data_IF_704211956877
#
_entry.id   IF_704211956877
#
_cell.length_a   1.000
_cell.length_b   1.000
_cell.length_c   1.000
_cell.angle_alpha   90.00
_cell.angle_beta   90.00
_cell.angle_gamma   90.00
#
_symmetry.space_group_name_H-M   'P 1'
#
loop_
_entity.id
_entity.type
_entity.pdbx_description
1 polymer ?
#
# COMPACT_ATOMS: atom_id res chain seq x y z
N UNK A 1 -19.21 2.51 -4.50
CA UNK A 1 -18.93 1.47 -4.17
C UNK A 1 -16.98 1.86 -3.55
N UNK A 2 -17.23 1.82 -2.28
CA UNK A 2 -15.88 2.66 -1.86
C UNK A 2 -14.73 1.61 -1.40
N UNK A 3 -13.65 2.18 -2.34
CA UNK A 3 -12.20 1.13 -1.66
C UNK A 3 -11.25 1.35 -0.43
N UNK A 4 -10.97 0.61 0.00
CA UNK A 4 -10.35 0.29 1.05
C UNK A 4 -8.87 1.41 0.62
N UNK A 5 -8.25 2.65 1.85
CA UNK A 5 -7.23 3.13 1.48
C UNK A 5 -5.98 2.91 2.49
N UNK A 6 -4.85 2.72 2.19
CA UNK A 6 -3.57 2.91 3.21
C UNK A 6 -2.72 3.52 3.14
N UNK A 7 -2.22 4.15 3.74
CA UNK A 7 -1.78 5.79 3.86
C UNK A 7 -0.13 5.07 4.44
N UNK A 8 0.85 5.33 3.03
CA UNK A 8 2.34 4.72 3.57
C UNK A 8 2.94 5.72 4.99
N UNK A 9 2.77 5.00 5.70
CA UNK A 9 3.58 6.00 6.84
C UNK A 9 5.25 6.33 6.42
N UNK A 10 5.98 7.44 6.65
CA UNK A 10 7.74 7.23 6.53
C UNK A 10 8.02 8.05 7.90
N UNK A 11 9.29 7.72 8.32
CA UNK A 11 9.59 9.04 9.54
C UNK A 11 9.79 10.39 9.00
N UNK A 12 10.06 10.73 10.33
CA UNK A 12 9.80 12.28 10.48
C UNK A 12 10.75 13.14 9.26
N UNK A 13 12.25 12.30 9.19
CA UNK A 13 13.04 12.74 7.67
C UNK A 13 12.37 12.10 6.87
N UNK A 14 11.58 11.70 6.55
CA UNK A 14 11.47 10.80 5.17
C UNK A 14 11.74 9.65 4.41
N UNK A 15 12.35 9.31 5.75
CA UNK A 15 13.09 8.14 5.28
C UNK A 15 11.79 6.92 4.97
N UNK A 16 12.64 5.93 4.51
CA UNK A 16 11.35 4.62 4.26
C UNK A 16 11.38 3.78 5.89
N UNK A 17 9.81 3.79 6.61
CA UNK A 17 9.99 3.01 7.22
C UNK A 17 10.08 1.63 7.22
N UNK A 18 11.14 0.49 7.54
CA UNK A 18 10.97 -0.51 7.08
C UNK A 18 11.54 -1.43 8.40
N UNK A 19 11.30 -2.66 8.52
CA UNK A 19 11.64 -3.81 9.53
C UNK A 19 11.79 -5.19 9.13
N UNK A 20 12.77 -6.04 10.00
CA UNK A 20 12.85 -7.17 9.76
C UNK A 20 11.56 -8.27 10.17
N UNK A 21 10.49 -8.66 9.02
CA UNK A 21 9.82 -9.65 9.41
C UNK A 21 9.64 -10.80 9.25
N UNK A 22 9.46 -11.47 10.38
CA UNK A 22 9.22 -13.24 9.82
C UNK A 22 8.66 -13.91 8.67
N UNK A 23 9.48 -14.28 7.65
CA UNK A 23 7.95 -14.64 6.85
C UNK A 23 7.02 -15.62 7.13
N UNK A 24 6.88 -16.01 8.58
CA UNK A 24 5.85 -16.71 9.12
C UNK A 24 4.98 -15.87 9.59
N UNK A 25 5.17 -14.15 9.61
CA UNK A 25 4.34 -13.25 10.22
C UNK A 25 3.60 -12.83 9.05
N UNK A 26 4.24 -13.00 7.11
CA UNK A 26 3.11 -12.31 6.36
C UNK A 26 1.92 -13.39 6.51
N UNK A 27 0.77 -13.16 6.30
CA UNK A 27 -0.55 -13.84 5.78
C UNK A 27 -0.61 -13.93 4.73
N UNK A 28 -0.75 -12.53 3.80
CA UNK A 28 -0.84 -12.74 2.31
C UNK A 28 -0.31 -11.74 1.55
N UNK A 29 -0.16 -11.88 0.13
CA UNK A 29 0.28 -10.85 -0.32
C UNK A 29 -0.85 -9.94 -1.25
N UNK A 30 -0.87 -8.14 -1.24
CA UNK A 30 -1.88 -7.65 -1.36
C UNK A 30 -1.85 -6.71 -2.68
N UNK A 31 -2.59 -6.38 -3.81
CA UNK A 31 -1.85 -5.59 -4.84
C UNK A 31 -2.63 -4.48 -4.35
N UNK A 32 -1.53 -3.41 -4.46
CA UNK A 32 -1.68 -1.66 -3.83
C UNK A 32 -1.90 -1.32 -5.36
N UNK A 33 -2.87 -0.38 -5.42
CA UNK A 33 -2.74 0.46 -6.55
C UNK A 33 -2.16 2.10 -6.09
N UNK A 34 -1.51 3.15 -6.67
CA UNK A 34 -1.40 4.03 -6.21
C UNK A 34 -2.75 5.16 -6.55
N UNK A 35 -2.98 5.62 -5.34
CA UNK A 35 -4.06 6.43 -5.50
C UNK A 35 -3.25 8.26 -6.13
N UNK A 36 -3.35 8.45 -7.50
CA UNK A 36 -2.97 9.63 -8.24
C UNK A 36 -3.86 10.32 -7.54
N UNK A 37 -3.55 11.55 -6.94
CA UNK A 37 -4.15 12.83 -6.65
C UNK A 37 -4.23 13.65 -7.92
N UNK A 38 -4.68 14.75 -7.95
CA UNK A 38 -4.53 16.30 -8.99
C UNK A 38 -3.90 16.51 -9.54
N UNK A 39 -2.52 15.95 -9.76
CA UNK A 39 -0.83 15.82 -10.33
C UNK A 39 -0.28 15.00 -9.80
N UNK A 40 0.56 13.98 -10.90
CA UNK A 40 1.18 12.81 -10.52
C UNK A 40 2.78 13.75 -11.24
N UNK A 41 3.41 13.04 -10.10
CA UNK A 41 5.10 13.67 -10.37
C UNK A 41 5.33 12.79 -11.87
N UNK A 42 6.08 14.00 -12.73
CA UNK A 42 6.46 13.62 -14.10
C UNK A 42 7.47 12.55 -14.04
N UNK A 43 8.02 12.35 -12.71
CA UNK A 43 9.27 11.61 -13.08
C UNK A 43 8.79 9.93 -12.28
N UNK A 44 7.81 10.06 -12.47
CA UNK A 44 7.01 8.36 -11.75
C UNK A 44 6.39 7.68 -13.04
N UNK A 45 7.27 6.47 -12.58
CA UNK A 45 6.96 5.25 -13.50
C UNK A 45 6.86 4.15 -12.34
N UNK A 46 6.42 3.09 -13.23
CA UNK A 46 6.32 1.44 -12.60
C UNK A 46 7.24 1.43 -11.87
N UNK A 47 8.89 1.85 -11.57
CA UNK A 47 10.01 1.64 -10.64
C UNK A 47 10.05 2.27 -9.42
N UNK A 48 8.80 3.02 -9.85
CA UNK A 48 9.26 4.64 -8.02
C UNK A 48 7.79 4.81 -8.00
N UNK A 49 6.72 4.43 -8.67
CA UNK A 49 5.34 4.46 -8.15
C UNK A 49 5.20 4.11 -6.84
N UNK A 50 5.50 3.27 -5.92
CA UNK A 50 5.30 2.75 -4.59
C UNK A 50 6.20 3.55 -3.73
N UNK A 51 7.62 4.19 -4.28
CA UNK A 51 8.17 5.29 -3.41
C UNK A 51 7.60 6.80 -3.42
N UNK A 52 7.06 7.10 -4.05
CA UNK A 52 6.35 8.84 -4.80
C UNK A 52 5.22 8.84 -3.77
N UNK A 53 4.46 7.72 -4.24
CA UNK A 53 2.81 7.40 -3.95
C UNK A 53 2.60 7.36 -2.46
N UNK A 54 1.63 8.22 -1.75
CA UNK A 54 1.45 8.28 0.11
C UNK A 54 -0.12 7.36 0.12
N UNK A 55 -0.79 7.26 -0.65
CA UNK A 55 -2.11 6.52 -0.46
C UNK A 55 -2.02 5.55 -1.78
N UNK A 56 -2.32 4.47 -1.02
CA UNK A 56 -3.16 3.37 -2.02
C UNK A 56 -4.66 2.99 -1.57
N UNK A 57 -5.14 2.35 -2.74
CA UNK A 57 -6.02 1.86 -2.61
C UNK A 57 -5.85 0.12 -2.85
N UNK A 58 -6.51 -0.94 -1.49
CA UNK A 58 -6.71 -1.90 -1.69
C UNK A 58 -7.09 -2.55 -3.12
N UNK A 59 -6.42 -3.28 -4.02
CA UNK A 59 -7.51 -3.59 -5.12
C UNK A 59 -8.80 -4.92 -4.33
N UNK A 60 -9.76 -4.47 -4.78
CA UNK A 60 -10.93 -4.94 -4.18
C UNK A 60 -10.76 -6.52 -5.08
N UNK A 61 -10.40 -6.62 -5.53
CA UNK A 61 -10.38 -8.11 -7.12
C UNK A 61 -9.19 -8.62 -6.51
N UNK A 62 -8.83 -8.72 -5.08
CA UNK A 62 -7.95 -9.41 -4.32
C UNK A 62 -8.92 -10.37 -3.33
N UNK A 63 -8.65 -11.69 -3.77
CA UNK A 63 -9.49 -12.65 -3.06
C UNK A 63 -10.89 -12.02 -1.73
N UNK A 64 -11.97 -12.62 -1.69
CA UNK A 64 -12.75 -12.12 -0.08
C UNK A 64 -12.08 -12.68 0.97
N UNK A 65 -11.06 -13.64 0.76
CA UNK A 65 -10.44 -14.04 1.71
C UNK A 65 -9.23 -13.07 2.68
N UNK A 66 -8.59 -12.24 1.15
CA UNK A 66 -7.65 -11.36 1.28
C UNK A 66 -8.14 -9.96 2.10
N UNK A 67 -9.28 -9.12 1.87
CA UNK A 67 -10.13 -8.33 2.46
C UNK A 67 -10.50 -8.41 3.52
N UNK A 68 -10.66 -10.14 4.46
CA UNK A 68 -11.24 -10.21 5.38
C UNK A 68 -9.97 -10.27 6.29
N UNK A 69 -8.61 -10.81 5.66
CA UNK A 69 -7.22 -10.91 6.64
C UNK A 69 -6.81 -8.95 7.04
N UNK A 70 -7.50 -8.09 6.44
CA UNK A 70 -6.75 -6.97 6.83
C UNK A 70 -7.87 -6.28 7.90
N UNK A 71 -9.17 -6.48 7.75
CA UNK A 71 -9.80 -6.15 8.45
C UNK A 71 -9.79 -6.87 10.08
N UNK A 72 -9.40 -7.60 10.03
CA UNK A 72 -9.04 -8.87 11.24
C UNK A 72 -7.87 -7.92 12.17
N UNK A 73 -7.07 -7.11 11.45
CA UNK A 73 -5.80 -6.29 12.13
C UNK A 73 -5.64 -4.89 12.39
N UNK A 74 -7.44 -4.37 12.32
CA UNK A 74 -7.32 -3.73 12.74
C UNK A 74 -8.26 -3.29 14.32
#
# INVERSE_FOLDING_TARGET
TDMFSVHRRVRSNRDPLGDIVPLSSVRQVIELIPKFGREVPLSMNCNNSWQLAREFYVNNFADKETFHAILSYQ
#
